data_IF_384733145493
#
_entry.id   IF_384733145493
#
_cell.length_a   1.000
_cell.length_b   1.000
_cell.length_c   1.000
_cell.angle_alpha   90.00
_cell.angle_beta   90.00
_cell.angle_gamma   90.00
#
_symmetry.space_group_name_H-M   'P 1'
#
loop_
_entity.id
_entity.type
_entity.pdbx_description
1 polymer ?
#
# COMPACT_ATOMS: atom_id res chain seq x y z
N UNK A 1 28.35 12.36 0.14
CA UNK A 1 27.52 11.97 0.84
C UNK A 1 26.23 12.48 0.81
N UNK A 2 25.64 13.54 -0.49
CA UNK A 2 25.08 14.17 -0.82
C UNK A 2 23.59 13.26 -1.05
N UNK A 3 23.92 12.23 -2.17
CA UNK A 3 23.31 11.67 -3.33
C UNK A 3 21.92 10.66 -2.70
N UNK A 4 22.73 9.93 -1.79
CA UNK A 4 21.69 8.24 -1.54
C UNK A 4 20.67 8.51 -0.18
N UNK A 5 20.10 9.37 -0.23
CA UNK A 5 19.41 9.87 0.75
C UNK A 5 17.78 9.73 0.30
N UNK A 6 17.41 10.94 -1.07
CA UNK A 6 16.18 10.71 -1.27
C UNK A 6 15.52 10.01 -1.16
N UNK A 7 15.09 8.68 -1.21
CA UNK A 7 14.28 7.61 -0.80
C UNK A 7 14.05 7.73 0.69
N UNK A 8 14.35 8.19 1.45
CA UNK A 8 13.76 9.30 2.79
C UNK A 8 12.91 9.80 2.64
N UNK A 9 12.22 9.90 1.74
CA UNK A 9 11.02 11.11 1.24
C UNK A 9 9.75 10.18 0.96
N UNK A 10 10.10 9.02 0.57
CA UNK A 10 8.97 8.15 0.29
C UNK A 10 8.53 7.43 1.59
N UNK A 11 9.58 7.73 2.63
CA UNK A 11 9.37 7.40 4.06
C UNK A 11 7.95 8.13 5.46
N UNK A 12 7.04 7.48 5.42
CA UNK A 12 6.14 8.24 6.06
C UNK A 12 6.34 8.07 7.69
N UNK A 13 7.40 8.75 7.89
CA UNK A 13 7.89 8.89 9.22
C UNK A 13 6.45 9.18 10.12
N UNK A 14 5.62 10.28 9.67
CA UNK A 14 4.38 10.24 10.47
C UNK A 14 3.41 9.63 10.58
N UNK A 15 3.68 8.05 10.04
CA UNK A 15 2.66 7.25 9.83
C UNK A 15 3.50 6.24 11.04
N UNK A 16 4.46 5.89 11.37
CA UNK A 16 5.34 5.22 12.37
C UNK A 16 5.38 5.83 13.72
N UNK A 17 4.66 7.38 13.54
CA UNK A 17 4.23 7.78 14.68
C UNK A 17 3.45 7.73 15.15
N UNK A 18 2.15 7.50 14.69
CA UNK A 18 0.77 7.57 14.94
C UNK A 18 0.75 6.64 15.59
N UNK A 19 1.21 5.44 15.29
CA UNK A 19 1.30 4.25 16.29
C UNK A 19 0.37 4.26 17.38
N UNK A 20 -0.80 3.39 17.80
CA UNK A 20 -1.78 3.76 18.74
C UNK A 20 -0.93 3.55 20.18
N UNK A 21 -0.63 4.56 20.79
CA UNK A 21 0.13 4.87 22.11
C UNK A 21 0.68 5.51 22.00
N UNK A 22 1.03 5.81 23.74
CA UNK A 22 1.47 7.39 24.35
C UNK A 22 2.86 7.33 23.87
N UNK A 23 3.70 6.56 23.48
CA UNK A 23 5.07 6.53 23.36
C UNK A 23 5.97 8.00 22.96
N UNK A 24 5.15 8.71 21.94
CA UNK A 24 5.40 9.65 21.36
C UNK A 24 5.61 10.81 22.52
N UNK A 25 4.29 10.80 23.06
CA UNK A 25 4.09 11.85 24.23
C UNK A 25 4.74 11.59 25.80
N UNK A 26 5.13 9.92 25.72
CA UNK A 26 5.63 9.85 27.17
C UNK A 26 7.51 10.05 26.65
N UNK A 27 8.16 10.07 25.06
CA UNK A 27 9.27 10.24 25.14
C UNK A 27 9.78 11.30 25.49
N UNK A 28 9.14 12.59 24.97
CA UNK A 28 8.79 14.01 25.89
C UNK A 28 8.96 13.53 27.54
N UNK A 29 7.92 13.15 27.85
CA UNK A 29 7.52 13.37 29.59
C UNK A 29 9.00 13.27 30.12
N UNK A 30 9.23 11.43 29.69
CA UNK A 30 10.64 11.40 29.97
C UNK A 30 11.99 12.53 29.85
N UNK A 31 12.37 13.11 28.96
CA UNK A 31 12.95 14.04 28.54
C UNK A 31 12.99 15.33 29.45
N UNK A 32 11.61 15.35 29.84
CA UNK A 32 11.61 16.58 30.61
C UNK A 32 11.88 16.35 32.60
N UNK A 33 11.26 14.97 32.81
CA UNK A 33 11.79 14.51 33.80
C UNK A 33 13.25 13.96 33.94
N UNK A 34 13.87 13.72 33.18
CA UNK A 34 14.93 13.66 33.37
C UNK A 34 16.55 15.08 32.76
N UNK A 35 16.28 16.34 33.30
CA UNK A 35 16.87 17.22 32.84
C UNK A 35 17.34 17.50 31.94
N UNK A 36 16.28 17.53 30.77
CA UNK A 36 16.20 17.35 29.23
C UNK A 36 17.25 16.99 28.52
N UNK A 37 17.19 15.65 29.27
CA UNK A 37 18.39 14.63 28.41
C UNK A 37 17.75 14.13 27.24
N UNK A 38 17.80 14.24 26.13
CA UNK A 38 17.36 14.05 24.24
C UNK A 38 17.52 12.51 24.49
N UNK A 39 18.30 12.03 25.07
CA UNK A 39 18.72 10.82 24.46
C UNK A 39 17.22 9.61 24.53
N UNK A 40 16.03 9.82 25.09
CA UNK A 40 14.79 9.47 25.44
C UNK A 40 14.01 9.43 23.93
N UNK A 41 13.68 10.75 23.55
CA UNK A 41 13.70 10.99 22.28
C UNK A 41 14.16 10.84 21.06
N UNK A 42 15.32 10.70 20.80
CA UNK A 42 16.56 9.89 20.56
C UNK A 42 16.25 8.46 19.95
N UNK A 43 16.04 7.77 20.93
CA UNK A 43 16.02 6.37 20.98
C UNK A 43 14.78 6.14 20.12
N UNK A 44 13.54 6.81 20.95
CA UNK A 44 11.75 6.42 20.28
C UNK A 44 11.98 7.52 19.05
N UNK A 45 12.84 7.96 18.36
CA UNK A 45 12.90 8.76 17.14
C UNK A 45 13.29 7.48 15.82
N UNK A 46 14.52 6.65 16.30
CA UNK A 46 15.04 5.99 15.36
C UNK A 46 14.74 4.96 15.45
N UNK A 47 13.72 4.43 16.69
CA UNK A 47 13.11 3.08 16.82
C UNK A 47 11.78 3.25 15.77
N UNK A 48 11.11 4.71 15.81
CA UNK A 48 10.14 4.72 14.62
C UNK A 48 10.36 4.55 12.89
N UNK A 49 11.75 4.86 12.82
CA UNK A 49 12.40 5.17 11.75
C UNK A 49 12.84 4.23 11.70
N UNK A 50 13.10 2.99 11.89
CA UNK A 50 13.07 1.35 12.06
C UNK A 50 11.97 0.99 11.39
N UNK A 51 10.99 1.11 12.53
CA UNK A 51 9.70 0.66 12.01
C UNK A 51 9.11 0.81 10.95
N UNK A 52 9.37 2.27 10.18
CA UNK A 52 8.68 2.86 8.62
C UNK A 52 9.78 2.16 8.08
N UNK A 53 10.52 1.53 7.74
CA UNK A 53 11.34 0.79 7.13
C UNK A 53 10.87 -0.18 6.68
N UNK A 54 10.88 -0.88 8.10
CA UNK A 54 10.06 -2.14 7.75
C UNK A 54 8.91 -2.53 6.77
N UNK A 55 7.99 -1.55 7.54
CA UNK A 55 6.29 -1.11 6.75
C UNK A 55 7.12 -0.83 5.32
N UNK A 56 7.83 -0.39 4.42
CA UNK A 56 8.15 0.06 3.71
C UNK A 56 8.41 -0.96 3.01
N UNK A 57 9.78 -2.05 3.97
CA UNK A 57 10.31 -3.33 2.85
C UNK A 57 8.78 -4.28 2.98
N UNK A 58 8.17 -4.56 3.71
CA UNK A 58 6.69 -5.02 3.54
C UNK A 58 5.93 -4.72 2.07
N UNK A 59 5.71 -3.90 2.32
CA UNK A 59 5.10 -3.31 0.96
C UNK A 59 6.01 -3.34 -0.15
N UNK A 60 6.81 -3.09 -0.78
CA UNK A 60 7.92 -3.04 -1.33
C UNK A 60 7.80 -4.72 -2.03
N UNK A 61 8.11 -5.89 -1.49
CA UNK A 61 7.82 -7.04 -1.30
C UNK A 61 6.68 -7.81 -2.08
N UNK A 62 5.32 -7.09 -1.46
CA UNK A 62 4.48 -7.42 -1.74
C UNK A 62 4.24 -7.23 -2.88
N UNK A 63 4.74 -5.95 -3.57
CA UNK A 63 4.30 -5.35 -4.71
C UNK A 63 5.61 -6.33 -5.31
N UNK A 64 6.29 -7.11 -5.90
CA UNK A 64 7.14 -7.62 -6.46
C UNK A 64 6.70 -8.96 -6.41
N UNK A 65 5.53 -9.55 -5.61
CA UNK A 65 5.08 -10.26 -5.56
C UNK A 65 3.93 -10.60 -6.26
N UNK A 66 3.21 -9.64 -6.80
CA UNK A 66 1.75 -9.05 -7.26
C UNK A 66 1.92 -10.26 -8.65
N UNK A 67 2.84 -10.06 -9.73
CA UNK A 67 2.87 -10.85 -11.12
C UNK A 67 2.92 -12.14 -10.35
N UNK A 68 3.38 -13.00 -9.39
CA UNK A 68 3.40 -13.94 -9.00
C UNK A 68 1.93 -14.77 -8.88
N UNK A 69 0.52 -13.84 -8.66
CA UNK A 69 -0.82 -14.10 -8.89
C UNK A 69 -1.17 -14.76 -10.53
N UNK A 70 -0.20 -14.42 -11.12
CA UNK A 70 -0.84 -14.88 -12.87
C UNK A 70 -0.93 -16.67 -12.81
N UNK A 71 0.15 -16.96 -12.04
CA UNK A 71 0.11 -18.25 -11.69
C UNK A 71 -1.26 -18.89 -11.25
N UNK A 72 -1.64 -18.25 -10.28
CA UNK A 72 -3.08 -18.87 -9.71
C UNK A 72 -4.20 -18.45 -10.44
N UNK A 73 -4.47 -17.17 -10.70
CA UNK A 73 -5.86 -16.94 -10.95
C UNK A 73 -5.93 -15.77 -12.64
N UNK A 74 -4.58 -16.53 -13.34
CA UNK A 74 -4.42 -16.08 -14.93
C UNK A 74 -4.74 -14.68 -15.01
N UNK A 75 -4.52 -13.29 -14.26
CA UNK A 75 -4.49 -12.23 -14.66
C UNK A 75 -3.52 -11.52 -15.43
N UNK A 76 -3.75 -10.33 -16.16
CA UNK A 76 -2.97 -10.14 -17.51
C UNK A 76 -2.33 -8.75 -16.52
N UNK A 77 -1.08 -8.35 -17.69
CA UNK A 77 -0.24 -7.53 -17.15
C UNK A 77 -0.71 -5.79 -17.08
N UNK A 78 -1.94 -5.55 -17.68
CA UNK A 78 -2.88 -4.40 -17.17
C UNK A 78 -3.29 -4.77 -15.77
N UNK A 79 -4.07 -5.56 -15.84
CA UNK A 79 -4.65 -5.84 -14.22
C UNK A 79 -3.31 -6.10 -13.10
N UNK A 80 -2.43 -6.53 -13.03
CA UNK A 80 -1.04 -6.35 -12.31
C UNK A 80 -0.88 -5.55 -12.27
N UNK A 81 -0.79 -4.36 -13.04
CA UNK A 81 0.00 -2.95 -12.84
C UNK A 81 -1.52 -2.44 -12.11
N UNK A 82 -2.84 -2.64 -12.47
CA UNK A 82 -3.92 -1.99 -11.26
C UNK A 82 -4.12 -2.06 -9.99
N UNK A 83 -3.68 -3.72 -10.34
CA UNK A 83 -3.98 -4.07 -8.35
C UNK A 83 -2.56 -3.54 -7.77
N UNK A 84 -1.19 -3.55 -8.23
CA UNK A 84 -0.08 -2.53 -7.68
C UNK A 84 -0.36 -1.37 -7.30
N UNK A 85 -0.53 -0.80 -8.00
CA UNK A 85 -1.18 1.02 -8.01
C UNK A 85 -2.06 0.91 -6.68
N UNK A 86 -3.30 0.04 -6.67
CA UNK A 86 -4.11 0.09 -6.30
C UNK A 86 -3.86 -0.03 -4.36
N UNK A 87 -2.90 -1.39 -4.57
CA UNK A 87 -2.68 -1.78 -3.45
C UNK A 87 -1.14 -0.88 -2.24
N UNK A 88 -0.56 -0.31 -3.35
CA UNK A 88 0.21 1.06 -2.89
C UNK A 88 -0.62 2.32 -1.84
N UNK A 89 -1.64 2.11 -2.85
CA UNK A 89 -2.73 3.88 -2.05
C UNK A 89 -3.94 3.07 -2.48
N UNK A 90 -3.69 2.52 -0.80
CA UNK A 90 -5.42 1.62 -0.34
C UNK A 90 -6.80 2.37 -0.25
N UNK A 91 -5.95 3.76 -0.07
CA UNK A 91 -7.71 4.49 -0.16
C UNK A 91 -8.36 4.72 -1.55
N UNK A 92 -7.47 4.40 -2.10
CA UNK A 92 -7.36 5.18 -3.54
C UNK A 92 -8.95 4.22 -4.42
N UNK A 93 -9.72 4.65 -4.61
CA UNK A 93 -10.77 4.16 -5.48
C UNK A 93 -10.23 4.32 -7.58
N UNK A 94 -10.66 3.76 -8.04
CA UNK A 94 -10.63 4.33 -9.82
C UNK A 94 -11.68 3.83 -10.50
N UNK A 95 -12.38 4.80 -11.34
CA UNK A 95 -13.40 4.32 -12.49
C UNK A 95 -13.22 3.68 -13.75
N UNK A 96 -13.88 3.29 -14.43
CA UNK A 96 -13.54 2.74 -16.02
C UNK A 96 -12.69 3.54 -16.96
N UNK A 97 -13.36 5.22 -16.46
CA UNK A 97 -12.10 5.86 -17.72
C UNK A 97 -11.30 6.21 -16.83
N UNK A 98 -10.55 6.61 -15.83
CA UNK A 98 -9.22 6.06 -15.44
C UNK A 98 -8.79 5.21 -15.85
N UNK A 99 -8.85 4.32 -15.95
CA UNK A 99 -8.92 3.10 -16.04
C UNK A 99 -8.37 2.56 -17.81
N UNK A 100 -9.24 2.75 -18.25
CA UNK A 100 -8.94 2.90 -19.81
C UNK A 100 -7.88 3.72 -20.29
N UNK A 101 -7.87 4.94 -19.67
CA UNK A 101 -6.84 6.24 -19.65
C UNK A 101 -5.63 5.24 -19.22
N UNK A 102 -5.35 4.76 -18.09
CA UNK A 102 -4.09 4.25 -18.03
C UNK A 102 -3.71 3.13 -18.69
N UNK A 103 -4.39 2.31 -19.59
CA UNK A 103 -4.01 1.11 -20.05
C UNK A 103 -3.92 1.40 -21.59
N UNK A 104 -4.15 2.83 -22.05
CA UNK A 104 -3.94 3.39 -23.44
C UNK A 104 -5.25 2.19 -24.12
N UNK A 105 -6.66 2.03 -23.77
CA UNK A 105 -7.62 1.08 -24.55
C UNK A 105 -8.77 1.72 -24.16
N UNK A 106 -9.73 1.37 -25.18
CA UNK A 106 -11.31 1.38 -25.05
C UNK A 106 -12.08 1.55 -23.85
N UNK A 107 -13.07 2.48 -23.43
CA UNK A 107 -13.40 2.29 -21.63
C UNK A 107 -14.15 0.91 -21.65
N UNK A 108 -14.85 -0.19 -22.72
CA UNK A 108 -15.56 -1.22 -22.80
C UNK A 108 -14.59 -2.22 -22.49
N UNK A 109 -13.25 -2.58 -22.80
CA UNK A 109 -12.08 -3.12 -22.47
C UNK A 109 -11.61 -2.93 -20.99
N UNK A 110 -11.70 -1.73 -20.64
CA UNK A 110 -11.58 -1.33 -19.29
C UNK A 110 -12.30 -1.78 -18.43
N UNK A 111 -13.92 -2.40 -18.88
CA UNK A 111 -14.62 -2.39 -17.90
C UNK A 111 -14.99 -3.90 -18.02
N UNK A 112 -14.76 -4.70 -18.70
CA UNK A 112 -14.16 -5.78 -19.03
C UNK A 112 -13.25 -6.42 -17.92
N UNK A 113 -12.02 -5.89 -17.85
CA UNK A 113 -10.94 -6.27 -16.97
C UNK A 113 -11.14 -5.84 -15.37
N UNK A 114 -11.86 -5.05 -14.94
CA UNK A 114 -12.78 -4.35 -13.79
C UNK A 114 -13.29 -5.89 -13.61
N UNK A 115 -14.25 -5.96 -14.56
CA UNK A 115 -15.23 -6.79 -14.01
C UNK A 115 -14.91 -8.44 -13.44
N UNK A 116 -13.96 -8.25 -14.41
CA UNK A 116 -12.95 -9.74 -14.16
C UNK A 116 -12.18 -9.81 -12.76
N UNK A 117 -11.53 -8.75 -12.40
CA UNK A 117 -11.55 -8.84 -10.98
C UNK A 117 -12.48 -8.43 -9.87
N UNK A 118 -13.58 -7.90 -10.02
CA UNK A 118 -14.53 -8.11 -9.14
C UNK A 118 -15.03 -9.47 -9.08
N UNK A 119 -15.49 -10.47 -10.30
CA UNK A 119 -15.41 -12.22 -10.54
C UNK A 119 -14.63 -12.35 -9.62
N UNK A 120 -13.32 -12.15 -9.62
CA UNK A 120 -12.58 -12.96 -8.65
C UNK A 120 -12.53 -12.41 -6.99
N UNK A 121 -12.88 -11.48 -7.04
CA UNK A 121 -13.01 -11.19 -5.39
C UNK A 121 -11.72 -10.06 -5.12
N UNK A 122 -11.04 -9.97 -6.24
CA UNK A 122 -9.84 -8.92 -5.81
C UNK A 122 -10.47 -7.60 -5.87
N UNK A 123 -11.09 -6.95 -6.31
CA UNK A 123 -11.80 -5.80 -6.11
C UNK A 123 -13.05 -5.70 -5.55
N UNK A 124 -13.77 -5.04 -5.25
CA UNK A 124 -15.19 -4.39 -4.58
C UNK A 124 -15.44 -3.16 -5.67
N UNK A 125 -16.69 -3.15 -6.20
CA UNK A 125 -17.63 -2.05 -7.02
C UNK A 125 -18.47 -1.60 -6.16
N UNK A 126 -18.63 -0.31 -6.14
CA UNK A 126 -19.50 0.67 -5.92
C UNK A 126 -20.01 1.43 -6.57
N UNK A 127 -21.44 1.17 -6.66
CA UNK A 127 -22.31 1.98 -7.76
C UNK A 127 -22.82 3.47 -7.11
N UNK A 128 -21.75 4.46 -7.11
CA UNK A 128 -22.51 6.32 -6.85
C UNK A 128 -23.24 6.87 -8.09
N UNK A 129 -24.60 7.01 -7.98
CA UNK A 129 -25.09 7.58 -9.35
C UNK A 129 -25.46 6.92 -10.71
N UNK A 130 -24.46 7.51 -11.14
CA UNK A 130 -24.43 6.41 -12.84
C UNK A 130 -23.25 6.19 -12.81
N UNK A 131 -21.75 6.13 -11.92
CA UNK A 131 -20.46 5.74 -12.31
C UNK A 131 -20.41 5.00 -11.02
N UNK A 132 -19.54 3.41 -12.11
CA UNK A 132 -18.98 2.97 -10.69
C UNK A 132 -17.52 2.59 -10.51
N UNK A 133 -17.43 2.99 -9.07
CA UNK A 133 -16.11 2.67 -8.84
C UNK A 133 -15.86 2.04 -8.16
N UNK A 134 -14.09 1.31 -8.11
CA UNK A 134 -13.78 -0.03 -7.93
C UNK A 134 -12.11 -0.12 -6.66
N UNK A 135 -12.31 -0.41 -6.07
CA UNK A 135 -11.28 -0.37 -4.90
C UNK A 135 -10.94 -1.84 -4.63
N UNK A 136 -9.86 -1.82 -4.35
CA UNK A 136 -8.91 -3.29 -3.97
C UNK A 136 -9.60 -3.87 -2.62
N UNK A 137 -9.54 -5.27 -2.49
CA UNK A 137 -9.73 -6.13 -1.53
C UNK A 137 -8.40 -6.85 -1.35
N UNK A 138 -7.68 -5.92 -0.07
CA UNK A 138 -6.19 -6.12 0.28
C UNK A 138 -6.62 -7.71 0.81
N UNK A 139 -7.47 -8.10 1.53
CA UNK A 139 -7.55 -9.51 2.39
C UNK A 139 -7.17 -10.76 1.48
N UNK A 140 -8.07 -10.41 0.24
CA UNK A 140 -7.97 -11.26 -0.88
C UNK A 140 -6.86 -11.22 -1.77
N UNK A 141 -5.76 -10.50 -1.95
CA UNK A 141 -4.91 -10.24 -2.62
C UNK A 141 -3.58 -10.49 -1.65
N UNK A 142 -3.84 -10.44 -0.08
CA UNK A 142 -3.45 -11.42 0.75
C UNK A 142 -2.80 -12.64 0.78
N UNK A 143 -4.43 -13.13 0.16
CA UNK A 143 -4.19 -14.71 0.29
C UNK A 143 -4.04 -15.00 -0.96
N UNK A 144 -4.43 -14.37 -1.93
CA UNK A 144 -3.53 -14.90 -3.09
C UNK A 144 -2.11 -15.15 -3.69
N UNK A 145 -1.78 -14.00 -2.91
CA UNK A 145 -0.22 -13.86 -2.42
C UNK A 145 0.47 -14.99 -2.21
N UNK A 146 -0.14 -15.33 -1.10
CA UNK A 146 0.13 -16.23 -0.07
C UNK A 146 0.14 -17.71 -0.36
N UNK A 147 -0.71 -18.13 -1.40
CA UNK A 147 -1.11 -19.36 -2.47
C UNK A 147 -0.15 -19.33 -3.69
N UNK A 148 0.23 -18.39 -4.35
CA UNK A 148 1.03 -18.05 -5.27
C UNK A 148 2.72 -18.43 -4.79
N UNK A 149 3.48 -18.04 -3.61
CA UNK A 149 4.51 -18.53 -3.12
C UNK A 149 4.52 -20.20 -2.66
N UNK A 150 3.21 -20.85 -2.33
CA UNK A 150 3.42 -21.89 -2.10
C UNK A 150 3.53 -23.09 -3.25
N UNK A 151 3.52 -22.38 -4.83
CA UNK A 151 3.25 -23.66 -5.73
C UNK A 151 5.04 -23.45 -6.18
#
# INVERSE_FOLDING_TARGET
LKHDLDWVNFLSISSALKEPGKGYENSFKLVKENECDLTYFIIYSLKSLERALDIVELKINRLCEVPLMNKVVGINDNQIGLIQRLYLHQARVIDVKEHAENINKGEETARLELKELVAMDILFEEKYKKRSYFYINKVKVDELLDNAKAL
#
